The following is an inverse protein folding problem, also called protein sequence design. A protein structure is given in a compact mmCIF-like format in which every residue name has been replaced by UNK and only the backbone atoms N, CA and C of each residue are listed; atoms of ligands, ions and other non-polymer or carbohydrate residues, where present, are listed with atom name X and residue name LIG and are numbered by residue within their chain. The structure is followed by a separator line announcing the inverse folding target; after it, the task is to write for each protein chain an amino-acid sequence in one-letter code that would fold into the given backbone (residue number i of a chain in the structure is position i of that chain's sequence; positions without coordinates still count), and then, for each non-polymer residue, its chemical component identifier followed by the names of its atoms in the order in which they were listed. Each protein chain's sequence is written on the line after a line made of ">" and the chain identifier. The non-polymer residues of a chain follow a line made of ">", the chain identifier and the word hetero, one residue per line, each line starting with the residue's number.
data_IF_970070771388
#
_entry.id   IF_970070771388
#
_cell.length_a   1.000
_cell.length_b   1.000
_cell.length_c   1.000
_cell.angle_alpha   90.00
_cell.angle_beta   90.00
_cell.angle_gamma   90.00
#
_symmetry.space_group_name_H-M   'P 1'
#
loop_
_entity.id
_entity.type
_entity.pdbx_description
1 polymer ?
#
# COMPACT_ATOMS: atom_id res chain seq x y z
N UNK A 1 20.10 12.79 42.88
CA UNK A 1 19.57 11.49 42.41
C UNK A 1 19.42 11.45 41.01
N UNK A 2 20.50 10.75 40.05
CA UNK A 2 20.86 9.74 39.60
C UNK A 2 20.10 9.48 38.37
N UNK A 3 20.80 9.95 37.38
CA UNK A 3 20.76 9.40 35.80
C UNK A 3 19.63 7.84 35.49
N UNK A 4 18.67 8.08 34.36
CA UNK A 4 18.78 6.93 33.28
C UNK A 4 18.40 7.31 31.84
N UNK A 5 19.14 6.88 31.04
CA UNK A 5 19.64 6.96 29.60
C UNK A 5 18.82 6.06 29.25
N UNK A 6 18.33 5.65 28.43
CA UNK A 6 18.02 4.91 27.19
C UNK A 6 19.00 4.46 26.66
N UNK A 7 19.58 3.62 26.90
CA UNK A 7 20.83 2.88 25.95
C UNK A 7 20.37 1.98 24.37
N UNK A 8 20.91 1.87 23.37
CA UNK A 8 20.26 2.06 21.84
C UNK A 8 20.49 0.56 21.92
N UNK A 9 21.02 -0.23 23.07
CA UNK A 9 21.35 -1.68 22.60
C UNK A 9 20.62 -3.10 22.07
N UNK A 10 19.21 -2.51 22.41
CA UNK A 10 18.06 -3.97 22.28
C UNK A 10 18.17 -4.70 21.08
N UNK A 11 18.93 -4.23 19.93
CA UNK A 11 18.20 -4.86 18.83
C UNK A 11 19.31 -5.75 17.72
N UNK A 12 19.65 -6.77 18.45
CA UNK A 12 20.37 -7.90 18.48
C UNK A 12 20.64 -8.77 19.39
N UNK A 13 19.60 -10.00 18.62
CA UNK A 13 19.74 -11.33 19.01
C UNK A 13 18.96 -11.92 17.49
N UNK A 14 18.14 -12.54 16.53
CA UNK A 14 18.27 -14.05 16.53
C UNK A 14 18.46 -14.69 15.61
N UNK A 15 18.96 -15.20 15.23
CA UNK A 15 19.52 -16.62 14.67
C UNK A 15 18.34 -17.04 13.21
N UNK A 16 19.25 -16.93 11.93
CA UNK A 16 18.60 -17.72 10.95
C UNK A 16 18.77 -19.44 11.05
N UNK A 17 18.24 -20.08 10.76
CA UNK A 17 18.36 -21.63 10.69
C UNK A 17 18.09 -21.55 9.00
N UNK A 18 18.89 -22.42 8.50
CA UNK A 18 18.58 -22.54 6.73
C UNK A 18 17.93 -24.00 7.02
N UNK A 19 17.20 -23.78 5.49
CA UNK A 19 16.57 -24.87 4.73
C UNK A 19 16.56 -24.67 2.86
N UNK A 20 17.57 -25.24 2.23
CA UNK A 20 17.18 -26.10 0.98
C UNK A 20 17.15 -24.86 -0.36
N UNK A 21 18.69 -25.26 -1.35
CA UNK A 21 18.86 -24.67 -2.39
C UNK A 21 18.36 -25.91 -3.23
N UNK A 22 17.68 -25.67 -4.40
CA UNK A 22 18.73 -24.72 -5.80
C UNK A 22 17.60 -24.70 -6.86
N UNK A 23 18.10 -23.73 -7.87
CA UNK A 23 18.06 -24.06 -9.40
C UNK A 23 17.04 -23.73 -10.46
N UNK A 24 17.58 -22.67 -10.30
CA UNK A 24 18.16 -22.34 -12.35
C UNK A 24 18.78 -21.08 -12.49
N UNK A 25 19.92 -21.46 -13.09
CA UNK A 25 21.15 -20.32 -13.91
C UNK A 25 20.47 -20.65 -15.63
N UNK A 26 20.47 -19.55 -15.86
CA UNK A 26 21.00 -19.61 -17.50
C UNK A 26 20.15 -17.94 -18.21
N UNK A 27 20.60 -16.32 -17.60
CA UNK A 27 19.95 -15.11 -18.31
C UNK A 27 22.11 -14.54 -17.99
N UNK A 28 22.93 -15.22 -18.03
CA UNK A 28 24.33 -14.56 -18.43
C UNK A 28 24.74 -14.21 -19.57
N UNK A 29 24.35 -13.22 -20.41
CA UNK A 29 25.27 -12.96 -21.57
C UNK A 29 24.73 -11.04 -21.62
N UNK A 30 25.73 -10.23 -21.58
CA UNK A 30 25.94 -9.38 -22.40
C UNK A 30 25.64 -7.97 -21.79
N UNK A 31 25.71 -7.67 -20.16
CA UNK A 31 25.38 -5.95 -19.81
C UNK A 31 27.30 -5.71 -19.43
N UNK A 32 28.03 -6.80 -19.41
CA UNK A 32 29.51 -6.98 -18.44
C UNK A 32 30.62 -5.72 -19.10
N UNK A 33 29.88 -4.37 -20.29
CA UNK A 33 30.94 -3.41 -20.47
C UNK A 33 30.25 -1.78 -20.77
N UNK A 34 29.39 -2.11 -20.11
CA UNK A 34 28.46 -0.29 -20.22
C UNK A 34 28.46 0.02 -18.67
N UNK A 35 28.75 0.12 -18.02
CA UNK A 35 28.56 1.17 -16.95
C UNK A 35 29.89 1.55 -16.16
N UNK A 36 30.89 2.33 -16.66
CA UNK A 36 32.09 2.76 -16.01
C UNK A 36 31.87 4.12 -15.11
N UNK A 37 30.87 4.50 -14.26
CA UNK A 37 30.39 5.01 -13.05
C UNK A 37 29.85 4.67 -11.61
N UNK A 38 30.26 5.42 -10.60
CA UNK A 38 30.37 4.85 -9.36
C UNK A 38 28.55 5.19 -8.94
N UNK A 39 27.92 3.87 -8.89
CA UNK A 39 26.83 3.79 -8.50
C UNK A 39 26.47 4.98 -7.77
N UNK A 40 25.38 5.96 -8.58
CA UNK A 40 24.90 7.39 -7.96
C UNK A 40 23.37 6.57 -7.14
N UNK A 41 23.95 6.66 -5.72
CA UNK A 41 22.95 6.12 -5.09
C UNK A 41 21.79 6.99 -5.49
N UNK A 42 20.40 6.48 -6.26
CA UNK A 42 19.74 7.15 -6.66
C UNK A 42 18.91 7.69 -4.97
N UNK A 43 19.25 8.71 -5.03
CA UNK A 43 18.03 9.29 -4.02
C UNK A 43 16.91 9.74 -3.89
N UNK A 44 16.32 8.68 -4.90
CA UNK A 44 14.80 8.77 -4.71
C UNK A 44 14.39 8.63 -3.60
N UNK A 45 14.47 10.04 -3.04
CA UNK A 45 13.40 10.07 -1.69
C UNK A 45 12.12 10.58 -2.37
N UNK A 46 11.23 9.27 -2.07
CA UNK A 46 10.16 9.82 -2.24
C UNK A 46 9.17 9.94 -0.85
N UNK A 47 8.23 11.06 -1.25
CA UNK A 47 7.70 11.57 -0.25
C UNK A 47 5.75 11.29 -0.44
N UNK A 48 5.09 10.76 0.91
CA UNK A 48 3.86 10.65 0.47
C UNK A 48 3.17 11.92 1.29
N UNK A 49 1.99 12.72 0.51
CA UNK A 49 1.52 13.44 1.62
C UNK A 49 -0.26 13.14 0.92
N UNK A 50 -1.16 13.64 2.14
CA UNK A 50 -2.16 13.83 1.98
C UNK A 50 -2.89 15.51 2.08
N UNK A 51 -3.09 15.84 0.79
CA UNK A 51 -3.91 17.11 0.89
C UNK A 51 -5.20 17.81 1.40
N UNK A 52 -5.44 18.53 1.88
CA UNK A 52 -6.76 19.00 2.57
C UNK A 52 -6.73 20.53 2.03
N UNK A 53 -7.86 21.19 1.95
CA UNK A 53 -8.17 22.63 1.66
C UNK A 53 -9.47 23.08 2.86
N UNK A 54 -8.97 24.01 3.80
CA UNK A 54 -10.00 24.41 4.56
C UNK A 54 -11.07 25.08 4.25
N UNK A 55 -11.86 25.69 4.71
CA UNK A 55 -13.16 26.41 4.84
C UNK A 55 -12.55 28.21 3.87
N UNK A 56 -11.38 28.10 4.23
CA UNK A 56 -11.03 29.88 4.18
C UNK A 56 -10.07 29.53 3.20
N UNK A 57 -10.05 28.59 2.04
CA UNK A 57 -8.80 28.25 1.18
C UNK A 57 -7.69 27.99 1.96
N UNK A 58 -7.11 27.61 2.69
CA UNK A 58 -5.59 27.00 3.02
C UNK A 58 -5.31 25.80 2.88
N UNK A 59 -4.29 25.38 2.09
CA UNK A 59 -4.05 24.08 2.13
C UNK A 59 -3.18 23.32 3.24
N UNK A 60 -3.49 22.29 3.68
CA UNK A 60 -2.95 21.69 4.72
C UNK A 60 -1.75 20.00 3.64
N UNK A 61 -0.84 19.83 4.50
CA UNK A 61 -0.59 19.18 3.39
C UNK A 61 0.28 17.82 4.91
N UNK A 62 -0.11 16.66 4.87
CA UNK A 62 -0.12 16.06 5.79
C UNK A 62 0.98 14.53 5.51
N UNK A 63 2.19 14.73 6.25
CA UNK A 63 3.15 13.73 5.43
C UNK A 63 3.05 12.30 5.68
N UNK A 64 2.26 11.28 4.89
CA UNK A 64 2.00 10.47 4.90
C UNK A 64 3.21 9.21 5.15
N UNK A 65 4.25 9.65 4.43
CA UNK A 65 5.46 8.44 4.52
C UNK A 65 6.72 9.39 4.02
N UNK A 66 8.09 8.88 4.77
CA UNK A 66 9.09 10.14 4.20
C UNK A 66 10.02 10.57 5.01
N UNK A 67 9.07 11.25 6.42
CA UNK A 67 8.66 11.71 7.30
C UNK A 67 10.69 11.81 8.07
N UNK A 68 11.16 10.63 8.35
CA UNK A 68 12.28 10.45 8.82
C UNK A 68 13.17 10.76 7.53
N UNK A 69 13.49 10.65 6.58
CA UNK A 69 13.98 10.82 5.11
C UNK A 69 14.06 12.19 5.16
N UNK A 70 13.12 13.09 4.90
CA UNK A 70 12.57 14.16 5.34
C UNK A 70 13.38 15.29 6.36
N UNK A 71 13.27 14.75 7.31
CA UNK A 71 13.83 14.79 8.64
C UNK A 71 15.53 14.53 8.76
N UNK A 72 15.65 13.45 8.27
CA UNK A 72 17.38 13.46 7.84
C UNK A 72 17.96 14.59 7.39
N UNK A 73 17.46 14.94 5.95
CA UNK A 73 17.97 16.01 5.10
C UNK A 73 17.85 17.01 5.67
N UNK A 74 17.24 17.74 6.45
CA UNK A 74 16.94 18.81 7.02
C UNK A 74 17.48 18.88 8.27
N UNK A 75 17.55 17.73 8.80
CA UNK A 75 18.76 17.78 9.88
C UNK A 75 20.20 18.22 9.36
N UNK A 76 20.58 17.40 7.83
CA UNK A 76 21.96 17.23 7.60
C UNK A 76 22.71 18.29 6.98
N UNK A 77 21.38 19.19 6.94
CA UNK A 77 21.49 20.46 5.56
C UNK A 77 21.73 21.62 6.53
N UNK A 78 21.03 21.24 7.72
CA UNK A 78 21.55 22.26 9.04
C UNK A 78 22.45 21.86 9.85
N UNK A 79 23.45 21.08 9.64
CA UNK A 79 24.70 20.46 10.04
C UNK A 79 24.73 19.61 11.30
N UNK A 80 23.47 19.35 11.82
CA UNK A 80 22.97 18.75 12.98
C UNK A 80 23.54 17.16 13.08
N UNK A 81 23.41 16.71 11.79
CA UNK A 81 23.79 15.07 11.86
C UNK A 81 24.98 15.17 10.23
N UNK A 82 26.08 13.82 10.90
CA UNK A 82 26.59 14.46 9.58
C UNK A 82 26.38 12.91 8.12
N UNK A 83 26.55 12.86 7.12
CA UNK A 83 26.99 12.04 6.36
C UNK A 83 28.09 11.17 6.36
N UNK A 84 27.68 9.84 6.36
CA UNK A 84 28.90 8.70 6.88
C UNK A 84 29.54 8.43 5.66
N UNK A 85 30.59 8.29 5.08
CA UNK A 85 30.94 7.79 3.77
C UNK A 85 30.90 5.97 3.91
N UNK A 86 30.25 5.22 3.44
CA UNK A 86 30.09 4.25 3.84
C UNK A 86 31.75 3.35 3.00
N UNK A 87 32.51 4.05 2.22
CA UNK A 87 33.52 3.18 1.86
C UNK A 87 35.15 3.81 2.86
N UNK A 88 34.94 5.02 3.30
CA UNK A 88 35.85 5.28 4.13
C UNK A 88 35.59 5.64 5.56
N UNK A 89 34.34 5.61 5.56
CA UNK A 89 34.08 5.61 6.92
C UNK A 89 34.04 7.38 7.64
N UNK A 90 34.63 7.71 6.46
CA UNK A 90 34.14 9.70 6.82
C UNK A 90 33.50 10.18 6.84
N UNK A 91 33.20 11.33 7.82
CA UNK A 91 32.33 12.22 8.21
C UNK A 91 32.04 13.12 7.51
N UNK A 92 30.79 13.65 6.86
CA UNK A 92 30.70 15.27 6.22
C UNK A 92 29.48 15.83 6.64
N UNK A 93 29.78 16.83 6.43
CA UNK A 93 29.04 18.02 7.43
C UNK A 93 28.43 19.14 6.31
N UNK A 94 26.91 19.21 5.87
CA UNK A 94 26.87 20.43 5.11
C UNK A 94 27.04 22.02 4.90
N UNK A 95 26.97 22.09 6.66
CA UNK A 95 27.62 23.28 7.05
C UNK A 95 28.06 23.67 8.76
N UNK A 96 28.76 24.39 8.74
CA UNK A 96 29.33 25.06 10.37
C UNK A 96 28.24 25.32 11.22
N UNK A 97 28.27 24.44 12.31
CA UNK A 97 27.15 24.86 12.79
C UNK A 97 27.95 26.17 14.20
N UNK A 98 27.62 27.15 14.63
CA UNK A 98 27.73 28.28 15.74
C UNK A 98 27.73 26.99 16.51
N UNK A 99 28.96 27.29 17.74
CA UNK A 99 29.37 27.03 18.95
C UNK A 99 28.13 27.73 19.69
N UNK A 100 26.69 26.50 20.91
CA UNK A 100 26.00 27.20 21.14
C UNK A 100 26.78 27.16 22.42
N UNK A 101 26.68 27.90 23.48
CA UNK A 101 27.22 28.63 24.92
C UNK A 101 26.84 27.54 26.13
N UNK A 102 26.82 26.67 25.69
CA UNK A 102 26.18 25.47 26.40
C UNK A 102 27.01 24.28 26.36
N UNK A 103 27.66 24.09 25.57
CA UNK A 103 28.69 22.97 25.77
C UNK A 103 30.42 23.31 26.34
N UNK A 104 30.80 22.62 27.14
CA UNK A 104 32.13 22.84 27.94
C UNK A 104 33.40 22.02 26.49
N UNK A 105 33.99 23.36 26.28
CA UNK A 105 35.07 22.86 25.54
C UNK A 105 35.90 21.55 25.23
N UNK A 106 34.99 20.68 24.62
CA UNK A 106 35.93 19.74 23.66
C UNK A 106 36.62 20.52 22.68
N UNK A 107 37.84 20.14 22.48
CA UNK A 107 38.95 20.45 21.50
C UNK A 107 37.58 20.64 19.95
N UNK A 108 37.92 21.61 19.29
CA UNK A 108 37.52 22.02 18.36
C UNK A 108 38.26 21.27 17.54
N UNK A 109 37.70 20.02 16.84
CA UNK A 109 37.25 18.94 15.17
C UNK A 109 36.45 19.79 14.59
N UNK A 110 37.58 20.42 14.04
CA UNK A 110 37.13 21.53 12.28
C UNK A 110 35.98 19.76 11.91
N UNK A 111 34.92 20.34 11.59
CA UNK A 111 33.85 19.82 10.99
C UNK A 111 34.00 19.50 9.83
N UNK A 112 34.78 18.49 8.97
CA UNK A 112 34.97 18.21 7.44
C UNK A 112 33.67 18.68 7.09
N UNK A 113 33.91 19.72 6.19
CA UNK A 113 32.39 20.10 4.91
C UNK A 113 32.63 19.68 3.62
N UNK A 114 31.29 19.29 3.54
CA UNK A 114 30.93 18.39 2.23
C UNK A 114 31.55 19.45 1.12
N UNK A 115 32.18 18.76 0.18
CA UNK A 115 32.70 19.59 -1.05
C UNK A 115 31.84 20.55 -1.81
N UNK A 116 31.97 22.11 -2.00
CA UNK A 116 31.08 22.74 -2.36
C UNK A 116 30.54 22.17 -4.09
N UNK A 117 31.02 21.93 -4.78
CA UNK A 117 30.03 20.77 -5.69
C UNK A 117 29.11 20.39 -5.35
N UNK A 118 29.44 19.36 -4.43
CA UNK A 118 28.46 18.18 -3.91
C UNK A 118 27.25 19.16 -3.08
N UNK A 119 27.68 19.99 -2.45
CA UNK A 119 26.58 20.61 -1.54
C UNK A 119 25.80 21.17 -2.57
N UNK A 120 25.85 22.13 -3.72
CA UNK A 120 25.34 22.33 -4.79
C UNK A 120 24.95 21.43 -5.35
N UNK A 121 24.87 20.56 -5.34
CA UNK A 121 25.03 19.11 -6.38
C UNK A 121 23.50 18.52 -5.58
N UNK A 122 23.48 18.41 -4.25
CA UNK A 122 22.86 18.41 -3.22
C UNK A 122 21.47 18.99 -3.12
N UNK A 123 21.70 20.71 -2.96
CA UNK A 123 20.78 21.25 -3.06
C UNK A 123 20.09 21.81 -3.85
N UNK A 124 20.25 21.27 -5.46
CA UNK A 124 19.47 21.46 -6.70
C UNK A 124 18.89 19.85 -6.69
N UNK A 125 19.17 18.95 -5.79
CA UNK A 125 17.98 17.44 -5.94
C UNK A 125 16.78 18.03 -5.56
N UNK A 126 15.94 17.70 -6.95
CA UNK A 126 14.71 17.21 -6.77
C UNK A 126 14.13 16.04 -6.14
N UNK A 127 12.94 16.34 -4.70
CA UNK A 127 12.10 15.55 -4.46
C UNK A 127 10.86 14.82 -4.74
N UNK A 128 10.87 13.68 -5.35
CA UNK A 128 9.73 13.29 -5.80
C UNK A 128 8.45 13.51 -4.90
N UNK A 129 7.29 14.07 -5.03
CA UNK A 129 6.31 13.98 -4.17
C UNK A 129 5.03 13.29 -4.71
N UNK A 130 4.29 12.49 -3.87
CA UNK A 130 3.19 12.24 -4.60
C UNK A 130 2.13 12.38 -3.43
N UNK A 131 1.06 13.73 -4.17
CA UNK A 131 0.02 14.19 -3.52
C UNK A 131 -1.72 13.20 -3.31
N UNK A 132 -2.18 12.89 -2.48
CA UNK A 132 -3.19 12.59 -2.55
C UNK A 132 -4.68 13.43 -1.98
N UNK A 133 -5.19 13.63 -3.01
CA UNK A 133 -6.65 15.10 -2.20
C UNK A 133 -7.60 14.23 -1.99
N UNK A 134 -8.10 14.45 -0.89
CA UNK A 134 -9.44 14.45 -0.07
C UNK A 134 -9.92 12.91 0.29
N UNK A 135 -8.58 12.30 0.91
CA UNK A 135 -8.42 11.04 1.46
C UNK A 135 -9.50 11.56 2.91
N UNK A 136 -9.98 10.26 3.35
CA UNK A 136 -10.50 10.35 5.08
C UNK A 136 -8.83 9.67 6.07
N UNK A 137 -9.62 10.23 7.15
CA UNK A 137 -8.49 10.08 8.36
C UNK A 137 -8.00 8.09 8.46
N UNK A 138 -8.95 7.82 8.04
CA UNK A 138 -9.39 6.75 7.76
C UNK A 138 -8.10 5.63 6.86
N UNK A 139 -8.43 6.52 5.55
CA UNK A 139 -7.67 5.84 4.08
C UNK A 139 -5.66 6.04 4.75
N UNK A 140 -5.53 7.45 5.13
CA UNK A 140 -4.67 7.92 5.46
C UNK A 140 -3.79 6.59 6.15
N UNK A 141 -4.71 6.50 7.48
CA UNK A 141 -4.16 5.39 8.31
C UNK A 141 -3.74 4.38 7.71
N UNK A 142 -4.22 3.71 6.61
CA UNK A 142 -4.55 2.12 6.11
C UNK A 142 -3.35 2.31 5.57
N UNK A 143 -3.04 3.72 4.60
CA UNK A 143 -1.98 3.64 3.62
C UNK A 143 -0.77 3.69 4.63
N UNK A 144 -0.69 4.53 5.29
CA UNK A 144 0.17 4.61 6.38
C UNK A 144 0.43 2.91 6.70
N UNK A 145 0.15 2.00 7.43
CA UNK A 145 0.11 1.07 7.64
C UNK A 145 0.47 0.57 6.95
N UNK A 146 -0.27 -0.06 5.03
CA UNK A 146 0.60 -0.49 4.29
C UNK A 146 2.16 -0.26 4.19
N UNK A 147 2.37 0.92 3.89
CA UNK A 147 3.33 1.52 3.63
C UNK A 147 4.48 0.82 4.60
N UNK A 148 4.31 1.02 5.41
CA UNK A 148 5.18 0.73 6.90
C UNK A 148 5.40 -0.86 6.58
N UNK A 149 4.30 -1.59 6.44
CA UNK A 149 4.30 -2.89 6.86
C UNK A 149 5.00 -3.83 5.47
N UNK A 150 5.17 -2.72 4.26
CA UNK A 150 5.26 -3.49 2.91
C UNK A 150 4.42 -4.33 2.22
N UNK A 151 3.09 -4.26 2.62
CA UNK A 151 2.23 -5.04 2.24
C UNK A 151 1.51 -4.70 1.04
N UNK A 152 2.01 -4.75 -0.13
CA UNK A 152 1.60 -4.79 -1.03
C UNK A 152 0.08 -5.11 -1.51
N UNK A 153 -1.18 -4.33 -2.04
CA UNK A 153 -2.62 -4.54 -2.37
C UNK A 153 -2.61 -5.89 -2.92
N UNK A 154 -3.50 -6.77 -2.05
CA UNK A 154 -3.82 -8.23 -2.65
C UNK A 154 -4.27 -7.77 -4.11
N UNK A 155 -4.13 -9.10 -5.05
CA UNK A 155 -5.23 -9.20 -6.20
C UNK A 155 -6.97 -9.08 -6.02
N UNK A 156 -7.07 -9.12 -5.02
CA UNK A 156 -8.71 -8.97 -4.74
C UNK A 156 -9.05 -7.77 -4.70
N UNK A 157 -8.20 -6.95 -3.59
CA UNK A 157 -7.94 -5.69 -3.19
C UNK A 157 -7.80 -4.73 -4.71
N UNK A 158 -6.91 -5.10 -5.58
CA UNK A 158 -6.54 -4.26 -6.83
C UNK A 158 -7.44 -4.21 -7.56
N UNK A 159 -8.35 -5.42 -8.01
CA UNK A 159 -9.19 -5.59 -8.16
C UNK A 159 -10.88 -4.94 -8.24
N UNK A 160 -10.84 -4.43 -7.02
CA UNK A 160 -11.84 -3.85 -6.04
C UNK A 160 -11.41 -2.35 -6.19
N UNK A 161 -10.17 -2.36 -5.96
CA UNK A 161 -9.92 -0.42 -6.64
C UNK A 161 -9.94 0.27 -7.58
N UNK A 162 -10.31 -0.39 -8.99
CA UNK A 162 -10.64 -0.26 -10.14
C UNK A 162 -11.84 0.64 -9.89
N UNK A 163 -12.37 1.67 -11.22
CA UNK A 163 -12.91 2.57 -10.46
C UNK A 163 -13.34 2.51 -12.29
N UNK A 164 -14.21 1.14 -12.69
CA UNK A 164 -15.29 1.05 -13.74
C UNK A 164 -17.04 1.33 -13.41
N UNK A 165 -17.00 1.17 -14.43
CA UNK A 165 -18.77 1.22 -14.26
C UNK A 165 -19.02 -0.27 -13.72
N UNK A 166 -18.75 -1.56 -13.95
CA UNK A 166 -18.60 -2.16 -13.33
C UNK A 166 -17.97 -3.06 -11.89
N UNK A 167 -16.88 -2.27 -11.52
CA UNK A 167 -16.46 -1.99 -10.54
C UNK A 167 -17.26 -1.47 -9.43
N UNK A 168 -17.85 -0.46 -9.97
CA UNK A 168 -18.59 0.68 -9.13
C UNK A 168 -20.22 -0.01 -8.84
N UNK A 169 -20.58 -0.93 -10.17
CA UNK A 169 -21.67 -1.92 -9.58
C UNK A 169 -21.69 -2.50 -8.27
N UNK A 170 -20.20 -3.24 -8.26
CA UNK A 170 -20.26 -4.12 -7.80
C UNK A 170 -20.34 -3.96 -6.16
N UNK A 171 -19.55 -2.75 -6.20
CA UNK A 171 -19.51 -2.26 -4.56
C UNK A 171 -20.91 -1.96 -3.91
N UNK A 172 -21.46 -1.18 -5.24
CA UNK A 172 -23.07 -1.00 -4.57
C UNK A 172 -23.84 -2.12 -4.37
N UNK A 173 -23.78 -3.42 -5.00
CA UNK A 173 -24.54 -4.96 -4.58
C UNK A 173 -23.81 -5.03 -2.88
N UNK A 174 -22.08 -5.01 -2.81
CA UNK A 174 -21.54 -5.27 -1.36
C UNK A 174 -22.52 -4.17 -0.46
N UNK A 175 -22.62 -3.06 -0.77
CA UNK A 175 -22.95 -2.28 0.20
C UNK A 175 -24.37 -2.50 0.46
N UNK A 176 -25.09 -2.82 -0.29
CA UNK A 176 -26.76 -3.20 0.28
C UNK A 176 -26.81 -4.17 0.58
N UNK A 177 -26.18 -5.47 0.07
CA UNK A 177 -26.54 -6.73 0.25
C UNK A 177 -25.74 -7.50 1.69
N UNK A 178 -24.32 -6.64 2.03
CA UNK A 178 -23.42 -7.41 3.07
C UNK A 178 -23.55 -6.06 4.11
N UNK A 179 -24.67 -6.29 5.13
CA UNK A 179 -24.92 -5.81 6.23
C UNK A 179 -24.94 -6.58 7.62
N UNK A 180 -24.90 -5.96 8.56
CA UNK A 180 -24.71 -6.71 9.94
C UNK A 180 -26.13 -7.69 10.03
N UNK A 181 -27.43 -7.61 9.51
CA UNK A 181 -28.78 -8.02 9.27
C UNK A 181 -28.83 -9.07 7.92
N UNK A 182 -28.32 -8.68 7.30
CA UNK A 182 -28.26 -9.59 5.76
C UNK A 182 -27.17 -10.96 5.40
N UNK A 183 -26.44 -10.79 4.60
CA UNK A 183 -25.21 -11.40 4.38
C UNK A 183 -24.25 -11.65 5.27
N UNK A 184 -24.37 -10.67 6.52
CA UNK A 184 -22.74 -10.66 7.16
C UNK A 184 -23.14 -11.59 8.21
N UNK A 185 -24.74 -11.61 8.45
CA UNK A 185 -25.34 -12.61 9.70
C UNK A 185 -24.99 -14.18 9.14
N UNK A 186 -24.84 -14.27 7.85
CA UNK A 186 -24.07 -15.94 7.58
C UNK A 186 -22.65 -16.09 7.67
N UNK A 187 -22.45 -17.50 7.95
CA UNK A 187 -20.66 -17.54 8.39
C UNK A 187 -20.28 -17.95 7.18
N UNK A 188 -19.80 -16.43 6.59
CA UNK A 188 -18.59 -16.54 5.84
C UNK A 188 -17.35 -15.40 5.70
N UNK A 189 -16.63 -15.85 4.31
CA UNK A 189 -15.67 -14.69 4.51
C UNK A 189 -15.71 -13.84 3.84
N UNK A 190 -16.00 -12.58 4.66
CA UNK A 190 -16.18 -11.06 4.57
C UNK A 190 -14.72 -10.76 4.38
N UNK A 191 -13.97 -10.76 5.04
CA UNK A 191 -12.64 -10.36 5.25
C UNK A 191 -11.80 -9.35 3.81
N UNK A 192 -11.22 -8.46 4.42
CA UNK A 192 -10.99 -7.37 3.31
C UNK A 192 -10.82 -7.72 1.35
N UNK A 193 -11.64 -7.36 1.12
CA UNK A 193 -11.66 -7.63 -0.33
C UNK A 193 -12.05 -8.91 -1.11
N UNK A 194 -12.42 -9.85 -0.27
CA UNK A 194 -12.91 -11.13 0.00
C UNK A 194 -14.71 -11.00 -0.74
N UNK A 195 -15.13 -10.13 -0.29
CA UNK A 195 -16.52 -9.89 -0.22
C UNK A 195 -16.86 -9.23 -1.58
N UNK A 196 -15.61 -8.15 -2.06
CA UNK A 196 -15.95 -7.52 -3.52
C UNK A 196 -15.86 -8.79 -4.61
N UNK A 197 -14.33 -9.83 -4.50
CA UNK A 197 -14.14 -10.58 -5.32
C UNK A 197 -15.33 -11.68 -5.10
N UNK A 198 -16.23 -11.87 -4.53
CA UNK A 198 -17.02 -12.88 -4.67
C UNK A 198 -18.26 -12.66 -5.12
N UNK A 199 -18.37 -11.20 -5.34
CA UNK A 199 -19.35 -10.63 -6.04
C UNK A 199 -19.12 -10.37 -6.97
N UNK A 200 -17.37 -10.14 -7.38
CA UNK A 200 -17.20 -9.79 -8.86
C UNK A 200 -17.16 -11.31 -9.95
N UNK A 201 -16.90 -12.20 -8.79
CA UNK A 201 -17.48 -13.41 -9.58
C UNK A 201 -19.04 -14.03 -9.82
N UNK A 202 -19.93 -13.31 -8.75
CA UNK A 202 -21.22 -13.98 -8.90
C UNK A 202 -21.48 -13.03 -9.92
N UNK A 203 -21.18 -11.59 -10.12
CA UNK A 203 -21.91 -11.09 -11.26
C UNK A 203 -21.71 -11.17 -12.33
N UNK A 204 -20.09 -11.45 -12.48
CA UNK A 204 -19.39 -12.28 -14.29
C UNK A 204 -20.40 -13.06 -14.26
N UNK A 205 -20.34 -14.57 -13.83
CA UNK A 205 -21.17 -15.88 -13.79
C UNK A 205 -22.64 -15.21 -14.29
N UNK A 206 -23.32 -14.57 -13.86
CA UNK A 206 -24.66 -14.04 -14.15
C UNK A 206 -24.59 -13.62 -15.71
N UNK A 207 -23.90 -12.41 -15.67
CA UNK A 207 -23.60 -11.68 -17.12
C UNK A 207 -23.20 -12.54 -18.02
N UNK A 208 -22.38 -13.62 -17.77
CA UNK A 208 -21.92 -14.58 -18.80
C UNK A 208 -22.57 -15.78 -19.55
N UNK A 209 -22.85 -15.92 -18.09
CA UNK A 209 -24.23 -17.20 -18.36
C UNK A 209 -25.13 -16.98 -19.11
N UNK A 210 -25.50 -16.40 -19.42
CA UNK A 210 -26.83 -16.07 -20.46
C UNK A 210 -26.48 -16.15 -21.66
N UNK A 211 -25.35 -16.06 -22.02
CA UNK A 211 -24.19 -15.02 -23.37
C UNK A 211 -23.76 -16.76 -23.99
N UNK A 212 -22.64 -17.02 -23.08
CA UNK A 212 -21.95 -18.37 -23.28
C UNK A 212 -21.66 -18.96 -21.72
N UNK A 213 -22.15 -20.15 -21.55
CA UNK A 213 -22.16 -21.12 -20.50
C UNK A 213 -20.82 -21.48 -20.32
N UNK A 214 -20.06 -21.69 -21.33
CA UNK A 214 -18.77 -22.28 -21.29
C UNK A 214 -17.60 -21.18 -21.21
N UNK A 215 -17.68 -20.06 -21.05
CA UNK A 215 -17.12 -18.82 -20.61
C UNK A 215 -16.77 -18.96 -19.24
N UNK A 216 -17.87 -19.82 -18.59
CA UNK A 216 -18.33 -19.30 -16.90
C UNK A 216 -17.22 -20.68 -16.17
N UNK A 217 -16.99 -21.39 -17.47
CA UNK A 217 -15.71 -22.80 -16.37
C UNK A 217 -15.10 -22.42 -16.09
N UNK A 218 -13.83 -21.43 -16.39
CA UNK A 218 -13.04 -20.73 -15.43
C UNK A 218 -13.04 -19.31 -14.99
N UNK A 219 -14.61 -19.46 -14.43
CA UNK A 219 -14.76 -18.05 -13.73
C UNK A 219 -13.84 -17.92 -12.11
N UNK A 220 -12.84 -18.77 -12.25
CA UNK A 220 -12.09 -18.56 -10.83
C UNK A 220 -10.66 -17.91 -11.39
N UNK A 221 -10.61 -17.79 -12.85
CA UNK A 221 -9.49 -17.14 -13.30
C UNK A 221 -9.49 -15.24 -12.84
N UNK A 222 -8.81 -14.87 -11.52
CA UNK A 222 -8.11 -13.50 -11.37
C UNK A 222 -7.66 -12.87 -12.81
N UNK A 223 -7.27 -13.16 -13.36
CA UNK A 223 -6.96 -12.57 -15.03
C UNK A 223 -8.66 -12.40 -15.73
N UNK A 224 -8.59 -13.36 -16.21
CA UNK A 224 -10.25 -12.86 -16.88
C UNK A 224 -10.95 -12.08 -16.55
N UNK A 225 -11.39 -12.09 -14.91
CA UNK A 225 -12.36 -11.63 -13.93
C UNK A 225 -11.37 -10.17 -14.24
N UNK A 226 -10.15 -10.19 -13.93
CA UNK A 226 -9.80 -8.23 -13.82
C UNK A 226 -9.71 -8.14 -15.33
N UNK A 227 -9.62 -8.29 -16.45
CA UNK A 227 -9.92 -7.77 -17.68
C UNK A 227 -10.85 -7.62 -17.96
N UNK A 228 -12.08 -8.59 -17.38
CA UNK A 228 -13.31 -8.22 -17.29
C UNK A 228 -13.98 -6.67 -16.60
N UNK A 229 -13.36 -7.10 -15.29
CA UNK A 229 -13.58 -5.77 -14.28
C UNK A 229 -13.21 -4.05 -15.17
N UNK A 230 -12.20 -4.66 -16.19
CA UNK A 230 -11.09 -2.99 -16.19
C UNK A 230 -11.76 -2.56 -17.61
N UNK A 231 -12.60 -3.85 -18.30
CA UNK A 231 -13.78 -3.14 -19.43
C UNK A 231 -14.50 -2.32 -19.42
N UNK A 232 -14.49 -1.37 -20.34
CA UNK A 232 -15.18 0.17 -20.02
C UNK A 232 -17.02 -0.23 -20.43
N UNK A 233 -17.45 -1.04 -21.15
CA UNK A 233 -18.33 -1.74 -21.54
C UNK A 233 -19.30 -1.98 -20.14
N UNK A 234 -20.94 -1.20 -19.99
CA UNK A 234 -21.80 -1.61 -18.84
C UNK A 234 -22.33 -2.94 -19.11
N UNK A 235 -22.34 -3.28 -17.83
CA UNK A 235 -23.38 -4.12 -17.50
C UNK A 235 -24.75 -3.71 -18.17
N UNK A 236 -25.69 -4.45 -18.95
CA UNK A 236 -26.77 -4.28 -19.29
C UNK A 236 -27.71 -4.23 -18.07
N UNK A 237 -28.78 -2.95 -18.12
CA UNK A 237 -29.74 -2.77 -16.64
C UNK A 237 -30.97 -4.25 -16.87
N UNK A 238 -31.21 -4.72 -17.62
CA UNK A 238 -31.89 -6.20 -17.40
C UNK A 238 -30.86 -6.98 -16.58
N UNK A 239 -29.53 -7.22 -16.86
CA UNK A 239 -29.06 -8.06 -16.15
C UNK A 239 -28.75 -7.31 -14.81
N UNK A 240 -28.69 -5.99 -14.53
CA UNK A 240 -28.46 -5.44 -13.02
C UNK A 240 -29.89 -5.78 -12.58
N UNK A 241 -30.82 -5.66 -12.95
CA UNK A 241 -32.42 -6.05 -12.11
C UNK A 241 -32.03 -7.29 -11.91
N UNK A 242 -32.19 -8.41 -12.71
CA UNK A 242 -31.80 -9.58 -12.13
C UNK A 242 -30.76 -10.17 -11.52
N UNK A 243 -30.06 -9.32 -11.40
CA UNK A 243 -28.86 -9.88 -10.17
C UNK A 243 -29.54 -8.80 -9.10
N UNK A 244 -29.88 -8.10 -8.65
CA UNK A 244 -30.26 -7.63 -7.66
C UNK A 244 -31.75 -8.13 -7.04
N UNK A 245 -32.67 -9.03 -7.99
CA UNK A 245 -33.64 -9.82 -7.73
C UNK A 245 -33.16 -11.48 -7.04
N UNK A 246 -31.96 -11.47 -7.70
CA UNK A 246 -31.40 -12.71 -7.11
C UNK A 246 -30.39 -12.42 -5.41
N UNK A 247 -30.16 -11.36 -5.62
CA UNK A 247 -29.45 -11.18 -4.63
C UNK A 247 -30.91 -11.15 -3.03
N UNK A 248 -31.86 -10.11 -3.56
CA UNK A 248 -32.63 -10.32 -2.75
C UNK A 248 -33.77 -11.14 -2.22
N UNK A 249 -33.91 -12.36 -3.18
CA UNK A 249 -33.87 -13.67 -2.97
C UNK A 249 -33.36 -14.50 -2.03
N UNK A 250 -32.02 -14.13 -2.31
CA UNK A 250 -30.55 -14.82 -1.71
C UNK A 250 -30.78 -14.46 0.23
N UNK A 251 -30.97 -13.37 -0.01
CA UNK A 251 -31.08 -12.30 1.64
C UNK A 251 -32.43 -13.03 2.27
N UNK A 252 -33.37 -12.84 1.54
CA UNK A 252 -34.99 -13.45 2.15
C UNK A 252 -34.72 -15.26 2.49
N UNK A 253 -34.08 -15.97 1.79
CA UNK A 253 -33.61 -17.69 2.13
C UNK A 253 -32.71 -17.23 3.06
N UNK A 254 -31.94 -16.10 3.14
CA UNK A 254 -30.60 -16.26 4.43
C UNK A 254 -31.10 -16.28 5.55
N UNK A 255 -32.03 -15.08 5.71
CA UNK A 255 -32.70 -14.38 7.05
C UNK A 255 -33.60 -15.08 7.64
N UNK A 256 -34.58 -15.95 6.43
CA UNK A 256 -36.35 -16.33 6.92
C UNK A 256 -35.52 -17.45 7.89
N UNK A 257 -36.12 -17.55 8.82
CA UNK A 257 -36.17 -18.65 10.14
C UNK A 257 -36.56 -20.15 9.84
N UNK A 258 -37.29 -20.18 8.34
CA UNK A 258 -37.74 -21.26 7.88
C UNK A 258 -36.45 -21.90 7.41
N UNK A 259 -36.00 -21.24 6.58
CA UNK A 259 -34.93 -21.25 5.49
C UNK A 259 -33.92 -21.20 5.77
N UNK A 260 -33.29 -20.32 7.25
CA UNK A 260 -31.90 -19.99 7.28
C UNK A 260 -31.41 -20.96 7.94
N UNK A 261 -31.54 -21.93 8.19
CA UNK A 261 -30.85 -23.64 9.20
C UNK A 261 -29.62 -24.27 7.88
N UNK A 262 -29.65 -24.19 6.81
CA UNK A 262 -28.36 -24.97 6.00
C UNK A 262 -27.57 -23.70 5.63
N UNK A 263 -27.76 -22.03 5.91
CA UNK A 263 -26.57 -21.51 5.70
C UNK A 263 -26.02 -21.40 6.68
N UNK A 264 -26.42 -21.77 8.38
CA UNK A 264 -25.69 -21.85 9.81
C UNK A 264 -25.36 -22.43 9.63
N UNK A 265 -25.10 -24.10 9.19
CA UNK A 265 -24.97 -25.06 9.32
C UNK A 265 -23.16 -25.29 8.68
N UNK A 266 -22.87 -25.07 7.86
CA UNK A 266 -21.57 -24.75 7.00
C UNK A 266 -20.74 -24.09 7.91
N UNK A 267 -19.00 -24.99 7.99
CA UNK A 267 -18.14 -24.22 8.55
C UNK A 267 -17.63 -22.73 7.39
N UNK A 268 -16.96 -21.82 8.13
CA UNK A 268 -16.57 -20.96 7.81
C UNK A 268 -16.51 -20.91 6.02
N UNK A 269 -17.13 -20.73 4.86
CA UNK A 269 -16.68 -21.20 3.72
C UNK A 269 -15.87 -19.91 3.25
N UNK A 270 -14.89 -20.01 1.89
CA UNK A 270 -13.48 -18.83 1.46
C UNK A 270 -14.73 -18.18 0.37
N UNK A 271 -15.83 -18.64 -0.38
CA UNK A 271 -16.50 -18.20 -1.16
C UNK A 271 -18.07 -18.67 -0.82
N UNK A 272 -19.18 -18.08 -1.12
CA UNK A 272 -20.80 -18.19 -1.20
C UNK A 272 -21.09 -18.99 -2.30
N UNK A 273 -20.43 -19.18 -3.34
CA UNK A 273 -20.74 -19.97 -4.69
C UNK A 273 -19.33 -20.76 -4.81
#
# INVERSE_FOLDING_TARGET
>A
MSSSGSDLSDFYDESHNEIGSTQKQNEEYQLSKQLKYPRAIIFTVQALYAASIDEDGTEHRTCIDGKQRLTSIHLFMDGLIPHKDSVTGQKYWYKETEPTNDEPTKAKTKKQLLPENLRKMFANKHIVCTEYIGLTSLEERDIFSRVQQGKPLKNSEKLGATSTNRTIFIRSLVERYVTAETLCAIPWKTSRGVDNLCFSHAVYCMAKWSIDPEEVKDHRSLKVLGEWLAGSQEIADAVKSQVHEAYDIFVRLATSPKYSAPFHKQKKVDSLF
#
